data_IF_636240350023
#
_entry.id   IF_636240350023
#
_cell.length_a   1.000
_cell.length_b   1.000
_cell.length_c   1.000
_cell.angle_alpha   90.00
_cell.angle_beta   90.00
_cell.angle_gamma   90.00
#
_symmetry.space_group_name_H-M   'P 1'
#
loop_
_entity.id
_entity.type
_entity.pdbx_description
1 polymer ?
#
# COMPACT_ATOMS: atom_id res chain seq x y z
N UNK A 1 21.76 -38.34 6.48
CA UNK A 1 21.40 -37.63 7.68
C UNK A 1 21.95 -36.16 6.34
N UNK A 2 23.09 -36.30 5.85
CA UNK A 2 23.35 -34.98 5.17
C UNK A 2 22.09 -34.85 3.39
N UNK A 3 21.61 -35.96 3.13
CA UNK A 3 20.50 -35.58 2.27
C UNK A 3 19.17 -35.25 2.59
N UNK A 4 18.67 -35.00 3.42
CA UNK A 4 17.64 -34.74 4.70
C UNK A 4 17.28 -33.30 4.94
N UNK A 5 19.01 -32.79 4.98
CA UNK A 5 19.22 -31.59 5.51
C UNK A 5 19.17 -30.47 3.75
N UNK A 6 19.23 -31.19 2.40
CA UNK A 6 19.02 -30.44 1.13
C UNK A 6 17.88 -30.57 1.03
N UNK A 7 16.96 -31.57 1.20
CA UNK A 7 15.48 -31.89 0.92
C UNK A 7 14.42 -30.85 1.61
N UNK A 8 15.19 -30.88 3.32
CA UNK A 8 14.26 -29.66 3.73
C UNK A 8 14.57 -28.29 3.31
N UNK A 9 15.77 -28.35 3.00
CA UNK A 9 16.38 -26.56 2.50
C UNK A 9 15.56 -26.09 1.10
N UNK A 10 15.61 -27.10 0.22
CA UNK A 10 14.96 -26.72 -0.70
C UNK A 10 13.07 -26.70 -0.62
N UNK A 11 12.42 -27.47 0.38
CA UNK A 11 11.08 -27.01 0.59
C UNK A 11 11.01 -25.64 0.91
N UNK A 12 12.12 -25.39 1.75
CA UNK A 12 11.90 -23.89 2.55
C UNK A 12 12.33 -22.89 1.23
N UNK A 13 13.31 -22.65 0.45
CA UNK A 13 13.44 -22.40 -0.27
C UNK A 13 12.25 -21.67 -1.31
N UNK A 14 11.76 -22.78 -1.67
CA UNK A 14 10.90 -22.91 -2.92
C UNK A 14 8.89 -22.49 -2.25
N UNK A 15 8.83 -22.43 -0.84
CA UNK A 15 8.27 -21.95 -0.14
C UNK A 15 8.08 -20.68 0.20
N UNK A 16 9.19 -20.20 -0.03
CA UNK A 16 9.32 -18.63 0.11
C UNK A 16 9.24 -17.72 -1.34
N UNK A 17 10.00 -18.13 -2.12
CA UNK A 17 9.19 -17.72 -3.43
C UNK A 17 8.28 -17.99 -4.16
N UNK A 18 7.34 -18.87 -3.96
CA UNK A 18 5.31 -19.16 -3.88
C UNK A 18 5.31 -17.38 -3.11
N UNK A 19 5.30 -17.42 -1.96
CA UNK A 19 5.04 -16.29 -1.06
C UNK A 19 4.92 -15.55 -1.43
N UNK A 20 6.65 -14.88 -1.90
CA UNK A 20 6.99 -13.51 -3.00
C UNK A 20 5.83 -13.31 -4.13
N UNK A 21 5.86 -14.36 -4.86
CA UNK A 21 4.88 -14.58 -6.18
C UNK A 21 3.73 -13.84 -6.23
N UNK A 22 3.15 -14.36 -5.31
CA UNK A 22 1.35 -14.40 -4.54
C UNK A 22 1.53 -13.07 -4.19
N UNK A 23 2.41 -12.61 -3.47
CA UNK A 23 2.27 -10.94 -2.99
C UNK A 23 2.51 -9.95 -3.98
N UNK A 24 3.82 -10.23 -4.52
CA UNK A 24 3.31 -9.53 -6.11
C UNK A 24 2.48 -9.13 -6.60
N UNK A 25 2.08 -10.22 -7.12
CA UNK A 25 0.23 -10.35 -7.77
C UNK A 25 -0.43 -9.94 -7.21
N UNK A 26 -0.64 -9.90 -5.75
CA UNK A 26 -1.23 -9.07 -5.17
C UNK A 26 -1.72 -7.50 -4.86
N UNK A 27 -0.56 -6.98 -5.07
CA UNK A 27 0.11 -5.81 -4.86
C UNK A 27 -0.14 -5.34 -6.08
N UNK A 28 -0.10 -5.53 -7.45
CA UNK A 28 -0.65 -5.28 -8.76
C UNK A 28 -1.95 -5.54 -9.11
N UNK A 29 -2.67 -6.42 -8.33
CA UNK A 29 -4.28 -6.02 -8.19
C UNK A 29 -4.63 -4.82 -7.59
N UNK A 30 -4.05 -4.65 -6.12
CA UNK A 30 -4.58 -3.51 -5.73
C UNK A 30 -4.15 -1.62 -6.41
N UNK A 31 -3.17 -2.22 -6.64
CA UNK A 31 -2.88 -0.91 -7.81
C UNK A 31 -3.71 -0.77 -8.99
N UNK A 32 -3.82 -2.16 -9.88
CA UNK A 32 -4.87 -1.94 -10.58
C UNK A 32 -6.22 -1.52 -10.25
N UNK A 33 -6.77 -1.64 -9.37
CA UNK A 33 -8.28 -1.22 -8.95
C UNK A 33 -7.80 0.01 -8.37
N UNK A 34 -7.17 1.03 -7.91
CA UNK A 34 -7.33 2.08 -7.57
C UNK A 34 -7.13 2.67 -9.15
N UNK A 35 -6.14 2.45 -9.94
CA UNK A 35 -6.14 3.37 -11.20
C UNK A 35 -7.24 3.19 -11.51
N UNK A 36 -8.11 1.96 -12.13
CA UNK A 36 -9.39 1.37 -12.40
C UNK A 36 -10.41 2.69 -12.09
N UNK A 37 -10.18 2.98 -10.34
CA UNK A 37 -11.27 3.81 -9.89
C UNK A 37 -11.09 4.72 -10.43
N UNK A 38 -9.45 5.61 -10.24
CA UNK A 38 -9.37 7.05 -11.03
C UNK A 38 -9.60 7.31 -12.19
N UNK A 39 -9.57 6.58 -12.68
CA UNK A 39 -10.02 6.43 -14.30
C UNK A 39 -11.10 6.81 -14.23
N UNK A 40 -11.57 5.56 -14.16
CA UNK A 40 -13.33 6.03 -14.37
C UNK A 40 -13.93 7.45 -13.50
N UNK A 41 -13.77 7.40 -12.26
CA UNK A 41 -13.95 9.07 -12.04
C UNK A 41 -13.40 10.31 -12.58
N UNK A 42 -12.14 10.00 -13.63
CA UNK A 42 -12.09 11.22 -14.40
C UNK A 42 -12.28 10.86 -15.75
N UNK A 43 -13.03 10.13 -16.24
CA UNK A 43 -13.64 10.17 -17.48
C UNK A 43 -12.46 9.63 -18.53
N UNK A 44 -11.17 9.35 -17.59
CA UNK A 44 -10.57 9.15 -18.79
C UNK A 44 -10.12 7.59 -19.10
N UNK A 45 -10.65 6.65 -20.01
CA UNK A 45 -10.51 5.51 -19.97
C UNK A 45 -9.55 4.72 -20.84
N UNK A 46 -8.61 5.56 -21.35
CA UNK A 46 -7.24 5.45 -21.88
C UNK A 46 -5.66 5.94 -21.32
N UNK A 47 -5.77 6.94 -20.37
CA UNK A 47 -4.34 6.67 -20.04
C UNK A 47 -3.49 6.24 -19.86
N UNK A 48 -2.24 6.08 -20.44
CA UNK A 48 -1.14 5.62 -19.68
C UNK A 48 -0.32 6.32 -18.87
N UNK A 49 -0.49 5.69 -17.44
CA UNK A 49 0.12 6.10 -16.48
C UNK A 49 1.60 5.56 -15.56
N UNK A 50 2.51 7.35 -15.64
CA UNK A 50 3.50 7.13 -15.26
C UNK A 50 3.47 6.89 -13.95
N UNK A 51 4.37 5.84 -13.47
CA UNK A 51 4.54 5.15 -11.99
C UNK A 51 6.04 5.42 -11.89
N UNK A 52 6.25 5.77 -10.78
CA UNK A 52 7.88 6.09 -9.87
C UNK A 52 7.66 4.45 -9.31
N UNK A 53 8.86 3.69 -10.01
CA UNK A 53 8.76 2.35 -9.20
C UNK A 53 9.23 2.20 -7.91
N UNK A 54 9.15 3.40 -7.45
CA UNK A 54 9.65 3.01 -5.43
C UNK A 54 8.44 3.73 -5.25
N UNK A 55 7.90 2.37 -4.25
CA UNK A 55 6.64 2.39 -3.18
C UNK A 55 7.12 3.06 -2.18
N UNK A 56 6.32 4.23 -1.66
CA UNK A 56 6.26 5.15 -0.28
C UNK A 56 6.30 4.29 0.92
N UNK A 57 6.91 4.32 2.03
CA UNK A 57 6.54 3.53 3.05
C UNK A 57 5.91 4.59 3.94
N UNK A 58 4.75 4.12 4.56
CA UNK A 58 4.21 5.08 5.33
C UNK A 58 4.34 4.91 6.74
N UNK A 59 4.72 6.17 7.53
CA UNK A 59 5.36 5.74 8.87
C UNK A 59 3.67 5.89 9.51
N UNK A 60 3.90 4.51 10.06
CA UNK A 60 2.64 4.44 11.43
C UNK A 60 2.37 4.90 12.85
N UNK A 61 2.00 5.86 12.92
CA UNK A 61 1.91 6.56 14.14
C UNK A 61 1.24 5.86 15.42
N UNK A 62 2.05 5.12 16.36
CA UNK A 62 1.03 4.85 17.36
C UNK A 62 1.08 5.97 18.84
N UNK A 63 -0.15 5.97 19.15
CA UNK A 63 -0.18 6.95 19.97
C UNK A 63 0.44 5.94 21.70
N UNK A 64 1.18 6.93 22.13
CA UNK A 64 2.00 6.85 24.02
C UNK A 64 0.47 6.65 24.81
N UNK A 65 0.98 5.94 25.47
CA UNK A 65 0.19 5.50 27.01
C UNK A 65 -0.54 6.82 27.70
N UNK A 66 0.54 8.29 27.53
CA UNK A 66 0.62 9.15 27.67
C UNK A 66 -0.96 9.83 26.97
N UNK A 67 -0.92 9.75 25.72
CA UNK A 67 -1.60 10.68 24.81
C UNK A 67 -2.86 9.72 25.19
N UNK A 68 -3.05 8.69 25.17
CA UNK A 68 -3.85 8.01 25.29
C UNK A 68 -5.14 7.75 26.80
N UNK A 69 -3.94 8.73 27.47
CA UNK A 69 -4.86 9.06 29.02
C UNK A 69 -5.18 10.62 29.17
N UNK A 70 -5.04 10.87 27.96
CA UNK A 70 -5.23 12.62 27.67
C UNK A 70 -3.86 13.61 28.22
N UNK A 71 -2.70 13.19 28.26
CA UNK A 71 -2.09 14.17 29.01
C UNK A 71 -0.93 14.77 27.24
N UNK A 72 -0.71 16.14 27.85
CA UNK A 72 -0.65 16.75 26.21
C UNK A 72 0.24 15.71 25.59
N UNK A 73 0.30 15.31 24.08
CA UNK A 73 1.16 14.67 23.11
C UNK A 73 1.98 15.47 22.33
N UNK A 74 3.23 15.08 22.28
CA UNK A 74 4.37 15.61 21.99
C UNK A 74 3.98 15.90 20.64
N UNK A 75 4.80 16.68 19.55
CA UNK A 75 4.13 17.31 18.38
C UNK A 75 4.19 15.63 17.39
N UNK A 76 3.13 14.88 16.65
CA UNK A 76 3.25 13.69 15.69
C UNK A 76 4.51 14.14 14.71
N UNK A 77 4.86 12.50 14.97
CA UNK A 77 6.12 12.73 13.67
C UNK A 77 5.34 13.04 12.71
N UNK A 78 6.41 13.64 11.69
CA UNK A 78 5.93 14.45 10.35
C UNK A 78 5.68 13.16 9.36
N UNK A 79 4.75 13.96 8.62
CA UNK A 79 4.50 12.84 7.74
C UNK A 79 4.04 11.01 8.19
N UNK A 80 3.78 11.43 9.39
CA UNK A 80 3.30 9.59 9.84
C UNK A 80 1.13 9.74 9.57
N UNK A 81 0.94 8.20 9.74
CA UNK A 81 -0.53 8.03 9.86
C UNK A 81 -0.98 7.67 11.34
N UNK A 82 -1.73 8.27 11.49
CA UNK A 82 -2.34 7.67 12.81
C UNK A 82 -2.66 6.21 12.58
N UNK A 83 -2.32 5.61 13.50
CA UNK A 83 -3.17 4.23 13.67
C UNK A 83 -4.57 3.85 13.96
N UNK A 84 -4.62 5.23 14.78
CA UNK A 84 -6.33 5.15 15.00
C UNK A 84 -7.73 5.65 13.88
N UNK A 85 -6.73 6.91 13.43
CA UNK A 85 -7.74 7.47 11.99
C UNK A 85 -7.60 6.09 10.67
N UNK A 86 -6.45 5.09 10.77
CA UNK A 86 -6.82 4.03 10.08
C UNK A 86 -7.62 3.06 10.27
N UNK A 87 -7.73 2.60 11.98
CA UNK A 87 -9.11 1.73 12.09
C UNK A 87 -9.75 2.50 11.93
N UNK A 88 -10.39 3.74 12.32
CA UNK A 88 -11.62 4.15 12.10
C UNK A 88 -12.24 4.57 10.62
N UNK A 89 -11.34 4.19 9.98
CA UNK A 89 -11.36 4.33 8.20
C UNK A 89 -12.52 2.96 8.04
N UNK A 90 -11.89 1.74 8.58
CA UNK A 90 -12.50 0.81 8.44
C UNK A 90 -14.32 0.38 9.52
N UNK A 91 -14.00 1.38 10.20
CA UNK A 91 -15.51 1.02 11.06
C UNK A 91 -15.61 0.02 11.86
N UNK A 92 -14.71 -0.67 12.20
CA UNK A 92 -14.16 -2.51 12.49
C UNK A 92 -15.37 -2.12 14.55
N UNK A 93 -15.41 -3.32 14.56
CA UNK A 93 -15.89 -3.60 15.62
C UNK A 93 -14.87 -3.66 17.08
N UNK A 94 -14.98 -3.60 18.31
CA UNK A 94 -13.89 -3.80 19.16
C UNK A 94 -12.76 -4.72 19.13
N UNK A 95 -13.38 -6.10 18.63
CA UNK A 95 -12.76 -7.60 18.87
C UNK A 95 -11.82 -7.37 17.57
N UNK A 96 -12.23 -6.67 16.31
CA UNK A 96 -11.70 -7.18 15.07
C UNK A 96 -10.63 -5.59 15.02
N UNK A 97 -10.87 -4.86 15.44
CA UNK A 97 -10.06 -3.50 15.88
C UNK A 97 -8.77 -4.26 16.44
N UNK A 98 -8.72 -4.83 17.65
CA UNK A 98 -7.75 -5.64 18.12
C UNK A 98 -6.97 -6.40 17.21
N UNK A 99 -7.28 -7.27 15.98
CA UNK A 99 -6.55 -7.94 15.47
C UNK A 99 -5.77 -7.39 14.51
N UNK A 100 -6.64 -5.95 13.83
CA UNK A 100 -6.37 -5.27 13.07
C UNK A 100 -5.58 -4.07 13.32
N UNK A 101 -5.20 -3.83 14.01
CA UNK A 101 -4.34 -2.99 15.25
C UNK A 101 -2.72 -4.05 14.78
N UNK A 102 -2.26 -5.28 15.59
CA UNK A 102 -1.63 -5.89 16.04
C UNK A 102 -1.33 -6.30 14.16
N UNK A 103 -1.91 -6.55 12.78
CA UNK A 103 -1.67 -6.69 11.74
C UNK A 103 -0.94 -5.58 11.03
N UNK A 104 -1.87 -3.72 11.43
CA UNK A 104 -0.94 -2.86 11.08
C UNK A 104 0.35 -2.70 11.67
N UNK A 105 0.45 -3.01 12.65
CA UNK A 105 2.16 -2.72 13.77
C UNK A 105 3.00 -3.88 13.32
N UNK A 106 2.66 -4.73 12.66
CA UNK A 106 3.96 -5.90 12.10
C UNK A 106 4.29 -5.08 10.63
N UNK A 107 3.70 -4.36 9.93
CA UNK A 107 3.56 -3.89 8.38
C UNK A 107 4.51 -2.77 8.56
N UNK A 108 5.42 -2.39 9.94
CA UNK A 108 6.49 -1.65 9.52
C UNK A 108 7.68 -2.07 9.08
N UNK A 109 7.67 -3.20 9.11
CA UNK A 109 8.83 -3.89 8.10
C UNK A 109 8.12 -4.37 6.94
N UNK A 110 8.06 -3.50 5.71
CA UNK A 110 7.89 -3.36 4.85
C UNK A 110 8.63 -4.41 3.80
N UNK A 111 7.72 -5.20 2.68
CA UNK A 111 7.73 -6.43 2.15
C UNK A 111 8.60 -5.85 0.76
N UNK A 112 8.04 -4.58 0.23
CA UNK A 112 8.18 -4.12 -1.31
C UNK A 112 9.02 -2.74 -0.36
N UNK A 113 10.13 -2.37 -1.61
CA UNK A 113 11.37 -1.10 -1.98
C UNK A 113 10.29 -0.82 -2.91
N UNK A 114 9.97 -1.31 -3.81
CA UNK A 114 9.93 -1.09 -5.61
C UNK A 114 8.47 -1.78 -6.24
N UNK A 115 7.87 -1.46 -6.63
CA UNK A 115 6.84 -1.66 -7.52
C UNK A 115 7.08 -2.70 -9.17
N UNK A 116 7.08 -3.89 -9.12
CA UNK A 116 7.37 -4.94 -10.19
C UNK A 116 6.34 -4.71 -10.84
N UNK A 117 6.00 -4.31 -11.92
CA UNK A 117 4.56 -4.55 -12.95
C UNK A 117 4.61 -5.68 -13.30
N UNK A 118 3.15 -6.00 -13.12
CA UNK A 118 2.41 -7.80 -14.20
C UNK A 118 1.91 -6.74 -15.51
N UNK A 119 2.21 -6.61 -16.35
CA UNK A 119 1.82 -5.90 -17.75
C UNK A 119 0.33 -7.17 -17.85
N UNK A 120 0.47 -8.06 -17.52
CA UNK A 120 -0.77 -9.28 -17.55
C UNK A 120 -2.11 -8.55 -16.93
N UNK A 121 -1.66 -7.64 -15.94
CA UNK A 121 -2.64 -7.51 -14.81
C UNK A 121 -2.52 -6.00 -15.43
N UNK A 122 -1.80 -5.40 -15.38
CA UNK A 122 -1.95 -4.08 -15.35
C UNK A 122 -1.15 -3.71 -16.97
N UNK A 123 -1.84 -2.93 -17.82
CA UNK A 123 -1.61 -2.78 -19.24
C UNK A 123 -1.19 -1.79 -19.49
N UNK A 124 -2.06 -0.62 -19.03
CA UNK A 124 -1.74 0.52 -19.04
C UNK A 124 -0.35 1.76 -17.94
N UNK A 125 0.01 0.51 -17.72
CA UNK A 125 1.17 1.27 -16.74
C UNK A 125 2.48 1.32 -18.03
N UNK A 126 3.41 2.27 -17.33
CA UNK A 126 4.96 2.83 -17.73
C UNK A 126 5.34 2.68 -16.09
N UNK A 127 6.75 2.08 -15.97
CA UNK A 127 7.37 2.87 -14.94
C UNK A 127 8.05 3.54 -15.46
N UNK A 128 8.29 5.04 -14.55
CA UNK A 128 9.40 5.92 -14.84
C UNK A 128 10.53 5.85 -14.81
N UNK A 129 11.62 5.75 -15.50
CA UNK A 129 13.08 6.05 -15.61
C UNK A 129 13.57 7.48 -14.90
N UNK A 130 14.83 6.83 -14.13
CA UNK A 130 15.24 7.96 -13.20
C UNK A 130 15.89 8.88 -13.47
N UNK A 131 15.96 9.64 -15.37
CA UNK A 131 15.75 10.88 -16.15
C UNK A 131 14.62 11.22 -16.05
N UNK A 132 13.28 10.90 -16.09
CA UNK A 132 11.93 11.13 -16.18
C UNK A 132 11.98 11.35 -14.40
N UNK A 133 12.16 10.74 -13.39
CA UNK A 133 11.57 11.34 -11.81
C UNK A 133 12.93 12.62 -11.60
N UNK A 134 13.89 12.35 -12.00
CA UNK A 134 15.21 13.51 -11.48
C UNK A 134 14.47 14.96 -12.28
N UNK A 135 13.58 15.03 -13.31
CA UNK A 135 13.12 15.96 -14.22
C UNK A 135 11.84 15.96 -14.07
N UNK A 136 11.61 15.41 -12.54
CA UNK A 136 9.88 15.69 -11.79
C UNK A 136 9.11 15.82 -12.93
N UNK A 137 9.08 14.43 -14.02
CA UNK A 137 7.91 14.63 -14.87
C UNK A 137 6.70 14.07 -13.93
N UNK A 138 6.13 14.41 -14.79
CA UNK A 138 4.03 13.93 -14.19
C UNK A 138 3.82 12.99 -14.06
N UNK A 139 3.97 12.29 -12.66
CA UNK A 139 3.85 10.87 -12.50
C UNK A 139 3.28 10.48 -11.17
N UNK A 140 2.50 9.09 -11.30
CA UNK A 140 2.17 8.75 -9.87
C UNK A 140 3.25 7.84 -9.09
N UNK A 141 3.08 7.93 -7.53
CA UNK A 141 3.59 6.89 -6.36
C UNK A 141 2.74 6.43 -5.72
N UNK A 142 2.93 4.88 -5.53
CA UNK A 142 1.87 4.78 -4.41
C UNK A 142 3.08 4.45 -3.72
N UNK A 143 2.15 4.24 -2.16
CA UNK A 143 2.90 3.70 -1.19
C UNK A 143 2.37 2.05 -0.78
N UNK A 144 3.57 1.86 0.08
CA UNK A 144 3.10 0.33 0.28
C UNK A 144 1.61 -0.14 0.68
N UNK A 145 1.13 -1.08 0.87
CA UNK A 145 -0.10 -1.58 1.34
C UNK A 145 0.07 -1.39 2.53
N UNK A 146 -1.01 -1.72 3.64
CA UNK A 146 -1.39 -1.66 4.80
C UNK A 146 -2.74 -2.45 4.72
N UNK A 147 -1.88 -3.83 5.13
CA UNK A 147 -3.36 -4.55 5.45
C UNK A 147 -3.39 -4.62 6.82
N UNK A 148 -5.20 -4.51 7.03
CA UNK A 148 -5.55 -4.90 8.17
C UNK A 148 -5.96 -6.17 8.55
N UNK A 149 -6.23 -7.03 7.53
CA UNK A 149 -6.16 -8.51 7.28
C UNK A 149 -6.38 -8.76 5.76
N UNK A 150 -7.12 -10.05 5.57
CA UNK A 150 -7.17 -10.86 4.34
C UNK A 150 -7.82 -10.11 3.20
N UNK A 151 -8.85 -9.26 4.01
CA UNK A 151 -9.74 -8.86 3.11
C UNK A 151 -10.06 -7.12 3.61
N UNK A 152 -9.17 -6.66 4.02
CA UNK A 152 -9.01 -5.20 3.43
C UNK A 152 -7.55 -4.63 3.64
N UNK A 153 -7.29 -3.57 2.89
CA UNK A 153 -5.96 -3.13 2.08
C UNK A 153 -6.69 -1.19 1.89
N UNK A 154 -5.24 -0.79 3.18
CA UNK A 154 -5.26 0.71 2.51
C UNK A 154 -4.01 0.98 1.64
N UNK A 155 -4.06 2.03 0.69
CA UNK A 155 -2.81 2.56 -0.03
C UNK A 155 -2.79 3.81 -0.38
N UNK A 156 -1.83 4.61 -0.35
CA UNK A 156 -2.18 5.84 -1.08
C UNK A 156 -1.20 6.27 -2.41
N UNK A 157 -1.89 6.91 -2.93
CA UNK A 157 -1.48 7.61 -4.12
C UNK A 157 -1.36 9.14 -4.24
N UNK A 158 -0.13 8.79 -4.91
CA UNK A 158 0.20 10.43 -4.79
C UNK A 158 0.79 10.87 -6.49
N UNK A 159 0.00 12.05 -6.52
CA UNK A 159 0.28 12.22 -8.04
C UNK A 159 1.33 13.42 -7.88
N UNK A 160 2.45 13.42 -8.21
CA UNK A 160 3.10 14.75 -8.67
C UNK A 160 2.88 15.03 -9.88
N UNK A 161 3.75 16.62 -9.98
CA UNK A 161 3.79 18.01 -10.88
C UNK A 161 4.55 18.67 -10.47
N UNK A 162 5.58 18.93 -11.09
CA UNK A 162 6.64 19.82 -10.74
C UNK A 162 6.66 19.39 -9.15
N UNK A 163 7.12 20.32 -8.15
CA UNK A 163 7.21 20.57 -6.64
C UNK A 163 6.19 20.22 -6.32
N UNK A 164 4.66 20.21 -6.60
CA UNK A 164 3.79 19.90 -6.17
C UNK A 164 3.25 18.88 -5.80
N UNK A 165 2.37 18.08 -4.74
CA UNK A 165 2.02 16.29 -4.65
C UNK A 165 0.59 17.05 -4.13
N UNK A 166 -0.24 16.04 -4.73
CA UNK A 166 -1.76 15.36 -4.40
C UNK A 166 -1.60 14.78 -4.17
N UNK A 167 -2.18 13.91 -2.88
CA UNK A 167 -2.25 12.44 -2.17
C UNK A 167 -3.32 12.52 -2.16
N UNK A 168 -4.25 11.03 -1.80
CA UNK A 168 -5.38 10.40 -2.03
C UNK A 168 -5.25 8.92 -1.91
N UNK A 169 -5.62 8.79 0.26
CA UNK A 169 -5.91 7.58 0.22
C UNK A 169 -6.56 6.12 -0.05
N UNK A 170 -6.56 5.02 -0.46
CA UNK A 170 -7.83 4.36 -0.46
C UNK A 170 -7.92 3.37 0.29
N UNK A 171 -8.88 2.89 0.86
CA UNK A 171 -9.50 1.49 1.55
C UNK A 171 -10.12 0.89 0.29
N UNK A 172 -9.44 -0.45 -0.17
CA UNK A 172 -9.96 -1.41 -0.48
C UNK A 172 -10.41 -2.75 0.12
N UNK A 173 -11.49 -3.39 -0.24
CA UNK A 173 -12.35 -4.31 0.40
C UNK A 173 -11.98 -5.62 -0.96
N UNK A 174 -11.68 -6.59 -0.48
CA UNK A 174 -11.10 -7.99 -1.40
C UNK A 174 -12.78 -8.97 -1.41
N UNK A 175 -13.05 -8.59 -3.30
CA UNK A 175 -13.84 -9.68 -3.46
C UNK A 175 -13.63 -10.85 -3.09
N UNK A 176 -14.86 -12.29 -3.54
CA UNK A 176 -15.02 -13.60 -3.06
C UNK A 176 -14.07 -13.89 -4.92
N UNK A 177 -14.27 -13.19 -5.64
CA UNK A 177 -13.05 -13.70 -7.10
C UNK A 177 -11.50 -13.92 -6.64
N UNK A 178 -11.80 -12.68 -5.54
CA UNK A 178 -9.91 -12.16 -5.31
C UNK A 178 -9.21 -11.01 -5.99
N UNK A 179 -10.25 -10.22 -6.14
CA UNK A 179 -10.00 -8.91 -7.06
C UNK A 179 -10.27 -7.71 -6.05
N UNK A 180 -9.56 -6.40 -5.99
CA UNK A 180 -10.15 -5.33 -4.46
C UNK A 180 -10.55 -4.80 -5.50
N UNK A 181 -11.64 -3.74 -4.25
CA UNK A 181 -12.69 -2.56 -5.05
C UNK A 181 -12.30 -1.39 -3.74
N UNK A 182 -12.23 -0.62 -4.61
CA UNK A 182 -12.19 0.93 -3.06
C UNK A 182 -13.83 1.17 -2.93
N UNK A 183 -13.07 1.01 -1.70
CA UNK A 183 -14.61 1.43 -0.75
C UNK A 183 -14.74 2.93 -0.21
N UNK A 184 -13.44 3.35 0.21
CA UNK A 184 -13.60 4.61 0.67
C UNK A 184 -11.89 5.70 0.23
N UNK A 185 -12.42 6.91 -0.02
CA UNK A 185 -11.24 7.99 -0.31
C UNK A 185 -10.81 8.48 1.16
N UNK A 186 -9.71 8.86 0.91
CA UNK A 186 -9.39 10.22 2.19
C UNK A 186 -8.64 11.02 1.86
N UNK A 187 -8.55 12.27 1.64
CA UNK A 187 -7.33 13.31 1.63
C UNK A 187 -6.61 12.68 2.18
N UNK A 188 -5.03 12.88 2.10
CA UNK A 188 -4.00 12.47 2.59
C UNK A 188 -2.56 13.31 2.44
N UNK A 189 -2.11 14.30 1.83
CA UNK A 189 -1.53 14.98 1.69
C UNK A 189 -1.97 16.24 0.37
N UNK A 190 -1.48 17.28 0.57
CA UNK A 190 -1.58 18.57 0.11
C UNK A 190 0.04 18.96 0.14
N UNK A 191 1.33 18.67 -0.65
CA UNK A 191 2.72 19.35 -0.60
C UNK A 191 2.80 20.33 -1.73
#
# INVERSE_FOLDING_TARGET
>A
MRTYWILISFIFIVSCSKNKTLEKTELNKIVNSVLKYTSTRNSSINNTYLINPALQKLNIYIPSQKEISGEEPGPPPFFSRSIIELLDLKHSQFGERKSDSLNILKQNQYIFDSLKVDYKINTNLKLANKKEIDRRIESYQFSNPVYYNDKFVYIELIYRKSVFGIGFGYLLEKQKDGNWVVKKIVDTFIT
#
